data_IF_539060162321
#
_entry.id   IF_539060162321
#
_cell.length_a   1.000
_cell.length_b   1.000
_cell.length_c   1.000
_cell.angle_alpha   90.00
_cell.angle_beta   90.00
_cell.angle_gamma   90.00
#
_symmetry.space_group_name_H-M   'P 1'
#
loop_
_entity.id
_entity.type
_entity.pdbx_description
1 polymer ?
#
# COMPACT_ATOMS: atom_id res chain seq x y z
N UNK A 1 -36.31 8.80 -24.44
CA UNK A 1 -35.02 8.73 -24.63
C UNK A 1 -34.15 8.28 -23.43
N UNK A 2 -33.65 7.20 -23.16
CA UNK A 2 -33.04 6.13 -22.07
C UNK A 2 -31.77 6.11 -22.44
N UNK A 3 -30.63 6.78 -22.01
CA UNK A 3 -29.29 6.49 -22.18
C UNK A 3 -28.73 5.43 -20.91
N UNK A 4 -28.77 4.26 -21.31
CA UNK A 4 -28.19 3.42 -20.62
C UNK A 4 -26.75 3.79 -20.43
N UNK A 5 -26.29 3.68 -18.69
CA UNK A 5 -25.26 3.55 -18.05
C UNK A 5 -24.62 2.01 -18.55
N UNK A 6 -24.05 2.01 -19.08
CA UNK A 6 -23.21 0.60 -19.07
C UNK A 6 -22.54 0.85 -17.47
N UNK A 7 -22.58 -0.43 -16.42
CA UNK A 7 -22.02 -0.39 -15.10
C UNK A 7 -20.98 -1.49 -15.60
N UNK A 8 -19.86 -1.33 -15.65
CA UNK A 8 -18.31 -1.95 -15.93
C UNK A 8 -18.44 -2.32 -14.44
N UNK A 9 -18.42 -3.80 -14.38
CA UNK A 9 -18.02 -4.12 -12.80
C UNK A 9 -16.44 -3.82 -12.60
N UNK A 10 -16.16 -3.10 -11.50
CA UNK A 10 -14.61 -3.58 -10.86
C UNK A 10 -14.38 -4.52 -10.93
N UNK A 11 -13.03 -4.29 -11.43
CA UNK A 11 -12.30 -5.50 -10.92
C UNK A 11 -12.33 -5.79 -9.89
N UNK A 12 -12.20 -6.87 -9.74
CA UNK A 12 -12.06 -7.94 -8.46
C UNK A 12 -10.44 -7.22 -7.98
N UNK A 13 -10.52 -6.86 -6.30
CA UNK A 13 -9.41 -7.26 -5.73
C UNK A 13 -8.37 -8.00 -5.94
N UNK A 14 -7.11 -7.70 -6.38
CA UNK A 14 -5.86 -8.48 -6.89
C UNK A 14 -5.58 -9.09 -5.17
N UNK A 15 -6.06 -10.21 -5.17
CA UNK A 15 -5.45 -10.91 -3.21
C UNK A 15 -4.07 -11.07 -3.85
N UNK A 16 -3.19 -10.35 -4.26
CA UNK A 16 -1.71 -10.00 -3.92
C UNK A 16 -0.68 -9.85 -2.34
N UNK A 17 -0.17 -10.71 -2.13
CA UNK A 17 0.68 -10.76 -1.10
C UNK A 17 0.70 -9.31 -0.58
N UNK A 18 0.07 -9.04 0.13
CA UNK A 18 0.14 -7.84 1.48
C UNK A 18 1.48 -6.72 1.61
N UNK A 19 1.50 -5.97 0.85
CA UNK A 19 2.99 -5.29 0.85
C UNK A 19 2.01 -3.53 1.58
N UNK A 20 3.07 -3.32 2.41
CA UNK A 20 3.28 -2.24 3.54
C UNK A 20 3.97 -1.13 3.16
N UNK A 21 3.17 0.37 2.39
CA UNK A 21 4.08 1.69 2.42
C UNK A 21 3.95 2.28 3.77
N UNK A 22 5.31 2.64 4.52
CA UNK A 22 5.26 3.85 5.15
C UNK A 22 5.59 5.08 4.84
N UNK A 23 3.97 5.38 4.96
CA UNK A 23 4.21 7.68 4.27
C UNK A 23 4.92 7.82 5.36
N UNK A 24 6.45 7.64 5.92
CA UNK A 24 6.80 8.28 7.02
C UNK A 24 8.14 8.27 6.69
N UNK A 25 9.17 9.46 7.42
CA UNK A 25 10.62 9.07 7.28
C UNK A 25 10.98 9.07 8.81
N UNK A 26 12.64 8.56 8.74
CA UNK A 26 13.26 8.29 10.07
C UNK A 26 12.52 7.23 11.25
N UNK A 27 13.11 6.83 11.98
CA UNK A 27 12.51 6.52 13.91
C UNK A 27 11.24 5.63 13.27
N UNK A 28 10.25 6.63 12.67
CA UNK A 28 9.09 6.10 13.11
C UNK A 28 9.01 5.20 12.09
N UNK A 29 8.91 4.99 10.80
CA UNK A 29 9.19 4.52 9.70
C UNK A 29 9.80 3.22 10.02
N UNK A 30 11.10 3.11 10.45
CA UNK A 30 11.94 1.93 11.03
C UNK A 30 11.14 1.14 12.25
N UNK A 31 10.87 1.75 12.95
CA UNK A 31 9.75 1.24 13.95
C UNK A 31 8.25 0.05 13.24
N UNK A 32 7.63 1.02 12.36
CA UNK A 32 6.83 0.45 11.68
C UNK A 32 7.22 -0.38 10.62
N UNK A 33 8.38 -0.39 9.72
CA UNK A 33 8.97 -1.75 9.55
C UNK A 33 9.36 -2.96 10.33
N UNK A 34 9.90 -2.66 11.14
CA UNK A 34 10.26 -3.71 12.13
C UNK A 34 8.68 -4.66 12.79
N UNK A 35 8.04 -4.21 13.03
CA UNK A 35 6.79 -4.63 13.21
C UNK A 35 6.10 -5.36 12.33
N UNK A 36 6.31 -4.86 10.84
CA UNK A 36 5.66 -5.58 10.19
C UNK A 36 6.51 -6.92 9.16
N UNK A 37 8.08 -6.71 9.73
CA UNK A 37 8.88 -7.50 9.51
C UNK A 37 8.87 -8.96 10.58
N UNK A 38 8.00 -8.54 11.65
CA UNK A 38 7.84 -9.54 12.70
C UNK A 38 6.62 -10.32 12.38
N UNK A 39 5.37 -9.69 11.61
CA UNK A 39 4.13 -9.87 10.86
C UNK A 39 3.97 -10.61 9.70
N UNK A 40 5.53 -10.65 8.93
CA UNK A 40 5.95 -11.12 7.85
C UNK A 40 5.32 -11.09 6.53
N UNK A 41 5.20 -9.01 6.45
CA UNK A 41 4.77 -8.51 5.74
C UNK A 41 5.76 -8.00 5.21
N UNK A 42 6.01 -7.76 3.89
CA UNK A 42 6.48 -6.55 2.72
C UNK A 42 6.41 -5.74 3.29
N UNK A 43 7.84 -4.79 3.09
CA UNK A 43 7.74 -3.31 3.36
C UNK A 43 8.04 -2.58 2.24
N UNK A 44 7.61 -1.36 2.17
CA UNK A 44 8.03 -0.15 0.90
C UNK A 44 8.32 0.89 1.78
N UNK A 45 9.14 2.32 1.43
CA UNK A 45 9.64 3.30 1.66
C UNK A 45 9.41 4.15 0.86
N UNK A 46 8.86 5.50 1.63
CA UNK A 46 9.65 6.94 0.58
C UNK A 46 10.51 7.33 0.93
N UNK A 47 11.69 8.00 0.68
CA UNK A 47 12.40 9.01 1.30
C UNK A 47 12.75 10.58 0.39
N UNK A 48 13.27 11.07 0.94
CA UNK A 48 13.54 12.55 0.36
C UNK A 48 15.28 11.97 0.04
N UNK A 49 15.52 12.56 -1.44
CA UNK A 49 16.90 12.54 -1.27
C UNK A 49 17.83 13.15 -0.20
N UNK A 50 17.69 14.12 0.55
CA UNK A 50 18.17 14.44 1.51
C UNK A 50 18.24 14.04 2.53
N UNK A 51 17.26 12.27 2.61
CA UNK A 51 16.83 11.73 3.98
C UNK A 51 18.06 10.66 4.28
#
# INVERSE_FOLDING_TARGET
MSTRRTSRPLPAPASGPIKLLAANRSEIAIRVFRAATELGMRTVAVYAQED
#
